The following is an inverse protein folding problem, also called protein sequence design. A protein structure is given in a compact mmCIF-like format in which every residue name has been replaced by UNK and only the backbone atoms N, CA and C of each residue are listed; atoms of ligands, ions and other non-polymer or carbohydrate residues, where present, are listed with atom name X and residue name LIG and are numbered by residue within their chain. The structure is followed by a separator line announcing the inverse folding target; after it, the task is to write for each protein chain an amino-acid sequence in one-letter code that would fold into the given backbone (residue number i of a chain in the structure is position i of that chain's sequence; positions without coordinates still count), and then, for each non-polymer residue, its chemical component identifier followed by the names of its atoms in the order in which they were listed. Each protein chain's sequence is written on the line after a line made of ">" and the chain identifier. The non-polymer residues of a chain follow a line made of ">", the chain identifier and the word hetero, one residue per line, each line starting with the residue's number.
data_IF_314397829496
#
_entry.id   IF_314397829496
#
_cell.length_a   1.000
_cell.length_b   1.000
_cell.length_c   1.000
_cell.angle_alpha   90.00
_cell.angle_beta   90.00
_cell.angle_gamma   90.00
#
_symmetry.space_group_name_H-M   'P 1'
#
loop_
_entity.id
_entity.type
_entity.pdbx_description
1 polymer ?
#
# COMPACT_ATOMS: atom_id res chain seq x y z
N UNK A 1 -9.16 19.97 -14.61
CA UNK A 1 -10.12 20.64 -14.29
C UNK A 1 -11.03 21.41 -15.26
N UNK A 2 -12.63 21.48 -14.96
CA UNK A 2 -13.51 21.99 -15.49
C UNK A 2 -14.68 22.94 -14.54
N UNK A 3 -14.97 23.86 -14.94
CA UNK A 3 -15.72 24.71 -14.24
C UNK A 3 -17.29 24.84 -14.92
N UNK A 4 -18.37 24.10 -13.84
CA UNK A 4 -19.64 24.27 -14.86
C UNK A 4 -20.59 24.52 -13.56
N UNK A 5 -21.53 25.46 -13.71
CA UNK A 5 -22.44 26.02 -12.91
C UNK A 5 -21.97 26.43 -11.26
N UNK A 6 -20.84 26.83 -11.28
CA UNK A 6 -19.97 27.33 -10.40
C UNK A 6 -19.34 25.98 -9.47
N UNK A 7 -19.02 25.10 -10.30
CA UNK A 7 -18.76 23.82 -9.71
C UNK A 7 -17.43 23.38 -10.56
N UNK A 8 -16.71 22.82 -9.90
CA UNK A 8 -15.54 22.60 -10.47
C UNK A 8 -15.31 21.01 -10.11
N UNK A 9 -15.39 20.31 -11.76
CA UNK A 9 -15.50 19.09 -12.62
C UNK A 9 -14.05 18.53 -12.69
N UNK A 10 -13.38 17.36 -12.20
CA UNK A 10 -12.77 17.13 -12.98
C UNK A 10 -12.57 16.49 -14.42
N UNK A 11 -11.47 16.83 -15.30
CA UNK A 11 -12.06 16.32 -16.75
C UNK A 11 -11.48 14.49 -17.07
N UNK A 12 -10.87 14.15 -16.28
CA UNK A 12 -10.27 12.72 -16.40
C UNK A 12 -10.52 11.78 -14.86
N UNK A 13 -10.53 10.65 -14.70
CA UNK A 13 -10.50 10.24 -13.46
C UNK A 13 -9.21 10.37 -12.79
N UNK A 14 -9.60 10.40 -11.93
CA UNK A 14 -8.23 10.84 -10.59
C UNK A 14 -7.38 9.72 -10.03
N UNK A 15 -6.61 9.29 -10.16
CA UNK A 15 -5.63 7.95 -9.62
C UNK A 15 -4.49 8.67 -8.69
N UNK A 16 -4.69 7.86 -7.62
CA UNK A 16 -3.38 8.71 -6.68
C UNK A 16 -1.58 7.80 -7.01
N UNK A 17 -2.14 6.92 -7.17
CA UNK A 17 -0.83 6.24 -7.47
C UNK A 17 0.16 6.97 -9.03
N UNK A 18 -0.91 6.99 -9.99
CA UNK A 18 -0.52 7.86 -11.17
C UNK A 18 0.52 8.83 -10.89
N UNK A 19 -0.36 9.98 -10.03
CA UNK A 19 0.12 11.29 -10.15
C UNK A 19 1.05 11.32 -9.06
N UNK A 20 1.40 10.63 -8.08
CA UNK A 20 2.11 10.55 -7.04
C UNK A 20 3.30 9.89 -7.60
N UNK A 21 3.55 9.24 -8.76
CA UNK A 21 4.66 8.66 -9.31
C UNK A 21 4.99 10.20 -10.61
N UNK A 22 4.22 11.28 -10.65
CA UNK A 22 4.39 12.54 -11.18
C UNK A 22 5.32 13.37 -10.85
N UNK A 23 5.72 14.35 -10.74
CA UNK A 23 6.23 15.48 -10.18
C UNK A 23 5.18 16.35 -9.85
N UNK A 24 3.90 16.26 -10.29
CA UNK A 24 2.84 16.98 -9.90
C UNK A 24 2.07 16.21 -8.71
N UNK A 25 2.83 17.05 -7.93
CA UNK A 25 2.28 16.95 -6.55
C UNK A 25 1.28 17.75 -6.28
N UNK A 26 0.84 18.70 -6.58
CA UNK A 26 0.19 19.99 -6.11
C UNK A 26 -1.03 20.19 -7.49
N UNK A 27 -2.36 20.06 -7.22
CA UNK A 27 -2.90 20.53 -8.42
C UNK A 27 -3.30 21.88 -7.94
N UNK A 28 -3.39 22.78 -9.08
CA UNK A 28 -3.38 24.30 -8.26
C UNK A 28 -4.24 24.37 -9.94
N UNK A 29 -5.70 24.65 -9.37
CA UNK A 29 -6.92 25.31 -10.24
C UNK A 29 -7.25 26.87 -10.15
N UNK A 30 -6.49 27.77 -11.05
CA UNK A 30 -7.38 29.10 -11.70
C UNK A 30 -8.72 29.19 -11.89
N UNK A 31 -9.24 30.31 -11.07
CA UNK A 31 -10.73 30.65 -11.66
C UNK A 31 -10.37 32.10 -11.83
N UNK A 32 -10.86 32.45 -13.01
CA UNK A 32 -11.47 33.84 -13.36
C UNK A 32 -12.54 34.34 -13.32
N UNK A 33 -13.19 35.19 -12.24
CA UNK A 33 -14.59 35.85 -12.72
C UNK A 33 -14.58 36.97 -13.57
N UNK A 34 -15.18 37.22 -14.50
CA UNK A 34 -15.27 39.07 -15.63
C UNK A 34 -16.81 38.90 -15.14
N UNK A 35 -16.62 40.23 -14.50
CA UNK A 35 -17.82 41.06 -14.05
C UNK A 35 -17.54 42.39 -15.08
N UNK A 36 -18.82 42.20 -15.80
CA UNK A 36 -19.21 43.09 -17.31
C UNK A 36 -20.25 44.17 -16.42
N UNK A 37 -19.16 45.61 -16.10
CA UNK A 37 -20.08 47.17 -15.37
C UNK A 37 -21.11 47.74 -16.27
N UNK A 38 -21.76 48.34 -15.72
CA UNK A 38 -22.93 49.44 -16.40
C UNK A 38 -22.21 50.09 -17.49
N UNK A 39 -20.62 50.82 -17.77
CA UNK A 39 -19.84 51.30 -18.03
C UNK A 39 -19.19 50.84 -18.93
N UNK A 40 -19.08 49.82 -19.45
CA UNK A 40 -18.99 48.72 -20.35
C UNK A 40 -17.26 48.68 -19.89
N UNK A 41 -16.97 49.29 -18.72
CA UNK A 41 -15.55 48.15 -18.38
C UNK A 41 -16.28 46.66 -17.57
N UNK A 42 -14.67 46.39 -18.10
CA UNK A 42 -14.54 45.06 -17.41
C UNK A 42 -13.63 44.86 -16.30
N UNK A 43 -14.19 43.84 -14.91
CA UNK A 43 -13.11 44.19 -13.74
C UNK A 43 -12.82 42.03 -13.82
N UNK A 44 -11.70 42.02 -13.46
CA UNK A 44 -11.50 40.70 -14.07
C UNK A 44 -10.93 40.34 -12.41
N UNK A 45 -11.72 39.23 -11.43
CA UNK A 45 -11.22 38.51 -10.71
C UNK A 45 -10.50 37.29 -10.61
N UNK A 46 -9.08 37.10 -10.11
CA UNK A 46 -8.68 35.56 -10.28
C UNK A 46 -8.65 34.98 -9.16
N UNK A 47 -8.64 33.90 -8.12
CA UNK A 47 -8.60 32.67 -7.34
C UNK A 47 -8.02 31.64 -8.01
N UNK A 48 -6.66 31.25 -7.36
CA UNK A 48 -6.02 30.11 -6.99
C UNK A 48 -6.98 29.05 -6.73
N UNK A 49 -7.11 27.87 -6.40
CA UNK A 49 -7.77 26.84 -5.83
C UNK A 49 -6.48 25.83 -5.55
N UNK A 50 -5.70 25.41 -3.89
CA UNK A 50 -4.89 24.35 -4.31
C UNK A 50 -5.77 23.00 -4.22
N UNK A 51 -5.87 21.85 -4.53
CA UNK A 51 -6.52 20.78 -4.57
C UNK A 51 -5.55 19.39 -4.03
N UNK A 52 -5.77 18.87 -2.92
CA UNK A 52 -4.87 17.89 -2.96
C UNK A 52 -6.06 16.65 -3.04
N UNK A 53 -4.84 15.41 -3.58
CA UNK A 53 -5.37 14.43 -4.30
C UNK A 53 -4.96 13.25 -3.05
N UNK A 54 -6.51 12.72 -2.73
CA UNK A 54 -6.46 11.74 -1.65
C UNK A 54 -5.95 10.38 -1.72
N UNK A 55 -5.33 9.85 -1.51
CA UNK A 55 -4.78 8.33 -1.15
C UNK A 55 -6.33 7.40 -1.12
N UNK A 56 -6.67 6.06 -2.03
CA UNK A 56 -8.06 5.44 -1.45
C UNK A 56 -7.20 4.00 -1.86
N UNK A 57 -7.69 3.29 -1.04
CA UNK A 57 -7.38 1.89 -0.73
C UNK A 57 -8.15 1.02 -1.84
N UNK A 58 -7.52 1.19 -2.85
CA UNK A 58 -7.94 0.50 -3.93
C UNK A 58 -6.96 -0.32 -4.98
N UNK A 59 -5.65 -1.07 -4.53
CA UNK A 59 -5.23 -1.60 -4.83
C UNK A 59 -5.07 -2.89 -4.04
N UNK A 60 -4.41 -4.06 -3.73
CA UNK A 60 -4.35 -5.25 -2.85
C UNK A 60 -2.76 -5.45 -3.02
N UNK A 61 -2.48 -6.30 -1.80
CA UNK A 61 -0.91 -6.85 -1.55
C UNK A 61 -0.60 -7.73 -2.90
N UNK A 62 0.70 -7.24 -3.73
CA UNK A 62 1.28 -8.22 -4.64
C UNK A 62 2.40 -8.99 -3.59
N UNK A 63 2.63 -10.05 -3.81
CA UNK A 63 4.08 -10.69 -3.21
C UNK A 63 4.95 -10.42 -4.79
N UNK A 64 6.01 -9.94 -4.04
CA UNK A 64 7.25 -9.78 -4.84
C UNK A 64 8.37 -10.46 -5.05
N UNK A 65 8.56 -11.27 -3.85
CA UNK A 65 9.21 -12.54 -4.25
C UNK A 65 8.30 -13.97 -4.18
N UNK A 66 9.81 -15.37 -4.01
CA UNK A 66 9.13 -16.18 -4.82
C UNK A 66 7.72 -16.60 -4.02
N UNK A 67 7.14 -17.04 -4.63
CA UNK A 67 5.82 -17.74 -4.70
C UNK A 67 5.70 -19.15 -3.45
N UNK A 68 7.07 -19.67 -3.26
CA UNK A 68 7.01 -20.89 -3.02
C UNK A 68 8.51 -21.12 -2.07
N UNK A 69 8.47 -21.36 -1.10
CA UNK A 69 10.00 -21.35 -0.17
C UNK A 69 10.37 -22.60 -0.10
N UNK A 70 10.64 -23.45 -0.19
CA UNK A 70 11.57 -24.64 0.30
C UNK A 70 12.43 -24.15 1.67
N UNK A 71 12.56 -24.36 2.71
CA UNK A 71 12.93 -24.38 3.90
C UNK A 71 13.48 -25.81 4.31
N UNK A 72 15.08 -26.30 4.52
CA UNK A 72 15.38 -27.09 5.34
C UNK A 72 16.13 -26.97 6.68
N UNK A 73 15.74 -27.88 7.76
CA UNK A 73 16.26 -27.67 8.95
C UNK A 73 16.82 -28.56 9.16
N UNK A 74 18.44 -28.36 9.04
CA UNK A 74 19.88 -28.63 9.37
C UNK A 74 19.69 -29.78 10.35
N UNK A 75 18.78 -29.45 11.60
CA UNK A 75 18.19 -29.92 13.15
C UNK A 75 16.98 -29.46 13.44
N UNK A 76 16.52 -31.42 13.73
CA UNK A 76 14.96 -30.83 14.29
C UNK A 76 14.83 -30.41 15.10
N UNK A 77 15.67 -30.04 16.29
CA UNK A 77 14.83 -29.25 17.50
C UNK A 77 15.30 -27.71 16.65
N UNK A 78 13.92 -27.23 17.16
CA UNK A 78 14.15 -25.35 17.39
C UNK A 78 13.32 -24.79 18.46
N UNK A 79 13.93 -23.68 18.54
CA UNK A 79 13.57 -22.27 19.64
C UNK A 79 12.35 -21.96 19.02
N UNK A 80 11.48 -21.27 19.69
CA UNK A 80 10.42 -20.27 19.93
C UNK A 80 11.17 -18.72 19.22
N UNK A 81 11.14 -18.22 18.21
CA UNK A 81 11.76 -17.44 17.75
C UNK A 81 12.79 -17.36 17.12
N UNK A 82 12.89 -18.41 17.03
CA UNK A 82 14.25 -18.95 15.75
C UNK A 82 13.31 -18.82 14.08
N UNK A 83 14.21 -18.27 13.13
CA UNK A 83 13.80 -17.69 11.66
C UNK A 83 13.88 -18.79 10.77
N UNK A 84 12.99 -19.10 10.25
CA UNK A 84 12.73 -19.59 9.18
C UNK A 84 12.72 -19.22 7.74
N UNK A 85 14.11 -19.88 7.30
CA UNK A 85 13.89 -19.05 5.57
C UNK A 85 13.83 -17.72 6.15
N UNK A 86 14.10 -16.75 4.37
CA UNK A 86 14.45 -15.68 3.93
C UNK A 86 12.81 -14.73 4.47
N UNK A 87 12.90 -13.32 4.76
CA UNK A 87 11.59 -12.63 4.28
C UNK A 87 11.28 -12.69 3.50
N UNK A 88 9.86 -12.51 3.28
CA UNK A 88 8.40 -12.54 2.34
C UNK A 88 8.68 -11.36 2.28
N UNK A 89 7.95 -10.23 0.59
CA UNK A 89 7.48 -9.01 1.09
C UNK A 89 6.89 -9.30 0.16
N UNK A 90 5.48 -8.26 0.60
CA UNK A 90 4.81 -8.01 -0.27
C UNK A 90 4.46 -6.50 -0.53
N UNK A 91 4.15 -5.79 -1.72
CA UNK A 91 4.10 -4.61 -1.59
C UNK A 91 2.43 -4.49 -1.85
N UNK A 92 2.24 -2.94 -1.83
CA UNK A 92 0.54 -2.57 -1.93
C UNK A 92 1.09 -1.35 -2.60
N UNK A 93 0.51 -0.80 -4.05
CA UNK A 93 0.59 -0.19 -4.30
C UNK A 93 0.51 1.31 -3.39
N UNK A 94 -0.69 1.21 -2.67
CA UNK A 94 -1.32 2.71 -1.92
C UNK A 94 -0.65 2.62 -0.70
N UNK A 95 -0.64 3.95 -0.21
CA UNK A 95 0.23 4.31 1.40
C UNK A 95 -0.18 3.57 2.35
N UNK A 96 0.53 3.51 3.50
CA UNK A 96 0.50 2.85 4.49
C UNK A 96 -0.82 3.21 5.03
N UNK A 97 -1.09 4.61 5.30
CA UNK A 97 -2.80 4.98 5.56
C UNK A 97 -3.85 4.63 4.79
N UNK A 98 -3.69 4.33 4.07
CA UNK A 98 -4.85 3.52 3.13
C UNK A 98 -5.00 2.03 3.30
N UNK A 99 -3.79 1.41 3.32
CA UNK A 99 -3.62 0.13 3.93
C UNK A 99 -3.48 -0.40 5.13
N UNK A 100 -4.28 0.54 5.88
CA UNK A 100 -4.34 0.66 7.43
C UNK A 100 -4.70 -0.77 8.31
N UNK A 101 -5.83 -1.54 7.19
CA UNK A 101 -6.79 -2.67 7.88
C UNK A 101 -6.26 -3.45 6.96
N UNK A 102 -4.67 -3.40 6.35
CA UNK A 102 -4.30 -5.02 5.85
C UNK A 102 -3.64 -5.88 6.76
N UNK A 103 -4.25 -7.57 6.44
CA UNK A 103 -4.17 -8.23 7.79
C UNK A 103 -2.68 -9.33 7.12
N UNK A 104 -2.09 -10.15 8.24
CA UNK A 104 -1.68 -11.41 7.67
C UNK A 104 -1.89 -12.56 8.30
N UNK A 105 -2.29 -13.88 7.31
CA UNK A 105 -2.95 -14.66 8.07
C UNK A 105 -1.73 -16.34 7.67
N UNK A 106 -1.56 -17.12 8.50
CA UNK A 106 -1.10 -18.22 8.45
C UNK A 106 -2.14 -19.35 7.88
N UNK A 107 -2.00 -19.81 7.05
CA UNK A 107 -3.03 -20.99 6.50
C UNK A 107 -2.10 -22.49 6.59
N UNK A 108 -2.80 -23.65 7.06
CA UNK A 108 -2.63 -24.91 6.63
C UNK A 108 -1.09 -25.12 7.45
N UNK A 109 -1.12 -24.10 8.64
CA UNK A 109 -0.04 -25.05 9.94
C UNK A 109 -0.61 -25.30 11.17
N UNK A 110 -0.99 -26.88 10.12
CA UNK A 110 -1.72 -27.90 11.57
C UNK A 110 -1.71 -27.90 12.95
N UNK A 111 -0.39 -27.53 13.26
CA UNK A 111 0.49 -27.87 14.56
C UNK A 111 0.23 -26.52 15.17
N UNK A 112 0.06 -25.35 14.82
CA UNK A 112 0.65 -24.06 15.11
C UNK A 112 2.23 -24.05 15.66
N UNK A 113 2.88 -24.63 14.36
CA UNK A 113 4.31 -24.07 14.66
C UNK A 113 4.45 -23.10 14.42
N UNK A 114 3.89 -22.02 13.52
CA UNK A 114 4.67 -20.91 13.32
C UNK A 114 4.13 -19.45 12.79
N UNK A 115 4.59 -18.60 13.41
CA UNK A 115 3.99 -17.00 13.21
C UNK A 115 4.47 -16.34 12.28
N UNK A 116 3.89 -15.49 11.81
CA UNK A 116 4.15 -13.77 10.91
C UNK A 116 5.16 -13.29 11.50
N UNK A 117 5.60 -12.69 11.69
CA UNK A 117 6.40 -11.28 12.32
C UNK A 117 6.54 -10.40 11.26
N UNK A 118 5.47 -9.15 10.90
CA UNK A 118 5.82 -8.32 9.79
C UNK A 118 5.70 -7.03 10.17
N UNK A 119 6.28 -6.56 9.23
CA UNK A 119 6.88 -4.72 9.50
C UNK A 119 6.31 -4.10 8.22
N UNK A 120 5.62 -3.22 8.33
CA UNK A 120 5.25 -1.89 7.64
C UNK A 120 5.85 -0.73 6.95
N UNK A 121 6.22 -0.44 6.20
CA UNK A 121 6.84 0.82 6.10
C UNK A 121 6.99 1.53 4.61
N UNK A 122 6.87 2.91 4.57
CA UNK A 122 6.83 3.32 3.21
C UNK A 122 7.89 2.91 2.75
N UNK A 123 8.38 2.53 1.23
CA UNK A 123 9.59 3.42 0.41
C UNK A 123 9.77 4.61 -0.42
N UNK A 124 10.48 5.38 -0.58
CA UNK A 124 10.46 6.55 -1.03
C UNK A 124 11.94 6.56 -1.83
N UNK A 125 12.73 5.56 -1.59
CA UNK A 125 13.94 5.28 -2.35
C UNK A 125 13.84 5.60 -4.16
N UNK A 126 12.69 5.17 -4.61
CA UNK A 126 13.08 5.14 -5.92
C UNK A 126 11.70 6.26 -6.23
N UNK A 127 11.12 7.23 -5.45
CA UNK A 127 10.42 8.26 -5.84
C UNK A 127 8.57 8.14 -5.44
N UNK A 128 8.52 7.08 -5.19
CA UNK A 128 7.08 6.12 -5.79
C UNK A 128 6.88 5.74 -4.25
N UNK A 129 6.08 6.76 -3.62
CA UNK A 129 5.64 6.24 -2.18
C UNK A 129 4.44 4.99 -2.13
N UNK A 130 4.89 3.55 -1.75
CA UNK A 130 4.00 2.54 -1.78
C UNK A 130 4.12 2.30 -0.88
N UNK A 131 3.16 0.78 -0.01
CA UNK A 131 3.19 0.07 0.86
C UNK A 131 4.47 -1.00 0.64
N UNK A 132 5.31 -1.24 1.68
CA UNK A 132 6.29 -2.58 1.97
C UNK A 132 5.76 -3.10 3.02
N UNK A 133 5.75 -4.79 2.85
CA UNK A 133 5.04 -5.32 4.25
C UNK A 133 6.36 -6.79 4.34
N UNK A 134 7.11 -6.26 4.92
CA UNK A 134 8.19 -7.65 5.42
C UNK A 134 7.74 -8.34 5.93
N UNK A 135 7.73 -9.40 5.91
CA UNK A 135 7.29 -10.85 7.08
C UNK A 135 8.80 -11.17 7.32
N UNK A 136 8.99 -12.02 8.20
CA UNK A 136 9.83 -13.04 8.90
C UNK A 136 9.02 -13.67 8.88
N UNK A 137 9.09 -15.30 9.07
CA UNK A 137 8.79 -16.26 9.59
C UNK A 137 8.95 -17.21 11.00
N UNK A 138 8.69 -17.15 11.78
CA UNK A 138 9.18 -17.68 13.31
C UNK A 138 8.82 -18.75 14.16
N UNK A 139 9.67 -19.27 14.32
CA UNK A 139 8.73 -20.76 15.28
C UNK A 139 7.98 -20.05 16.68
N UNK A 140 6.77 -20.64 16.49
CA UNK A 140 6.00 -20.60 17.44
C UNK A 140 6.38 -20.49 19.33
N UNK A 141 7.01 -21.45 18.74
CA UNK A 141 7.33 -22.60 20.16
C UNK A 141 8.48 -23.30 20.27
N UNK A 142 8.47 -23.74 21.07
CA UNK A 142 10.21 -24.59 21.38
C UNK A 142 9.85 -26.29 20.52
N UNK A 143 10.73 -26.95 20.43
CA UNK A 143 10.02 -28.43 19.79
C UNK A 143 10.93 -29.02 18.94
N UNK A 144 10.85 -30.31 18.71
CA UNK A 144 11.15 -31.49 17.93
C UNK A 144 10.40 -31.39 16.46
N UNK A 145 11.16 -30.90 15.33
CA UNK A 145 10.19 -31.28 14.25
C UNK A 145 10.12 -32.90 14.10
N UNK A 146 9.25 -33.56 14.16
CA UNK A 146 9.33 -35.44 13.68
C UNK A 146 9.14 -35.45 12.19
N UNK A 147 8.78 -34.73 11.46
CA UNK A 147 8.10 -34.60 9.92
C UNK A 147 9.20 -34.22 9.22
N UNK A 148 9.08 -35.20 7.97
CA UNK A 148 10.11 -34.84 7.26
C UNK A 148 9.75 -33.44 6.24
N UNK A 149 8.33 -33.49 6.20
CA UNK A 149 8.18 -32.45 5.46
C UNK A 149 6.90 -31.50 6.12
N UNK A 150 6.91 -30.30 6.48
CA UNK A 150 5.69 -28.90 7.00
C UNK A 150 5.67 -28.35 5.93
N UNK A 151 4.02 -28.13 5.77
CA UNK A 151 3.36 -26.78 4.33
C UNK A 151 2.29 -25.81 5.41
N UNK A 152 2.67 -24.71 4.96
CA UNK A 152 1.78 -23.17 5.47
C UNK A 152 2.22 -22.28 4.52
N UNK A 153 1.30 -21.48 4.20
CA UNK A 153 1.02 -20.79 3.29
C UNK A 153 1.22 -19.30 4.34
N UNK A 154 1.42 -18.22 4.08
CA UNK A 154 1.60 -17.29 4.36
C UNK A 154 0.92 -16.10 3.66
N UNK A 155 -0.80 -15.73 3.73
CA UNK A 155 -1.61 -14.88 2.73
C UNK A 155 -1.62 -13.41 3.13
N UNK A 156 -1.44 -12.43 2.99
CA UNK A 156 -1.83 -10.53 3.27
C UNK A 156 -3.23 -10.71 2.32
N UNK A 157 -3.84 -9.89 2.91
CA UNK A 157 -4.99 -10.13 2.22
C UNK A 157 -5.41 -8.52 2.64
N UNK A 158 -5.86 -7.86 2.46
CA UNK A 158 -6.60 -6.55 2.40
C UNK A 158 -8.33 -6.51 2.02
N UNK A 159 -9.07 -6.61 2.91
CA UNK A 159 -10.68 -6.57 2.50
C UNK A 159 -11.41 -5.79 2.55
N UNK A 160 -11.27 -4.27 2.19
CA UNK A 160 -11.63 -3.21 2.35
C UNK A 160 -11.44 -2.07 1.00
N UNK A 161 -10.75 -3.14 -0.55
CA UNK A 161 -10.39 -2.89 -1.40
C UNK A 161 -11.90 -3.41 -2.04
#
# INVERSE_FOLDING_TARGET
>A
FTLKNNEIYTKVPLDYEYFNSTEVKNFAVSVACTIKMSDDKTLVFNRTLHVALLDRNDNGPELQNEGVYNFLLDNPHFKQGDTIGNKIIFTDRDSLRSNAHLTYQIFNDTSELVRPDCTAYEADHTGKIKSIFSCQILFARNGILSQTSYCFSLVASDHTV
#
